data_IF_019827451180
#
_entry.id   IF_019827451180
#
_cell.length_a   1.000
_cell.length_b   1.000
_cell.length_c   1.000
_cell.angle_alpha   90.00
_cell.angle_beta   90.00
_cell.angle_gamma   90.00
#
_symmetry.space_group_name_H-M   'P 1'
#
loop_
_entity.id
_entity.type
_entity.pdbx_description
1 polymer ?
#
# COMPACT_ATOMS: atom_id res chain seq x y z
N UNK A 1 -41.49 62.32 34.94
CA UNK A 1 -41.96 62.27 35.87
C UNK A 1 -43.71 62.81 36.18
N UNK A 2 -44.39 61.72 36.12
CA UNK A 2 -46.01 62.17 36.73
C UNK A 2 -46.32 61.79 37.43
N UNK A 3 -46.03 62.77 38.74
CA UNK A 3 -46.64 62.36 40.13
C UNK A 3 -48.41 62.66 40.15
N UNK A 4 -48.74 61.39 40.11
CA UNK A 4 -49.85 60.66 40.30
C UNK A 4 -50.15 61.39 41.78
N UNK A 5 -50.66 61.97 42.81
CA UNK A 5 -51.22 62.50 44.13
C UNK A 5 -52.37 61.83 44.43
N UNK A 6 -52.97 61.04 44.99
CA UNK A 6 -53.84 60.53 45.64
C UNK A 6 -54.10 61.29 47.11
N UNK A 7 -55.26 62.08 47.83
CA UNK A 7 -55.79 62.98 48.65
C UNK A 7 -56.05 62.13 49.47
N UNK A 8 -55.79 61.67 50.72
CA UNK A 8 -56.28 61.06 51.69
C UNK A 8 -57.14 61.54 52.82
N UNK A 9 -57.47 62.31 52.43
CA UNK A 9 -58.54 63.54 53.58
C UNK A 9 -57.66 64.49 54.21
N UNK A 10 -56.31 64.21 54.87
CA UNK A 10 -55.71 65.04 55.40
C UNK A 10 -54.36 65.83 55.05
N UNK A 11 -53.60 65.01 54.17
CA UNK A 11 -52.36 65.34 53.55
C UNK A 11 -51.98 64.28 52.44
N UNK A 12 -51.44 65.08 51.23
CA UNK A 12 -51.00 64.77 50.19
C UNK A 12 -50.01 63.45 49.88
N UNK A 13 -50.34 62.13 50.21
CA UNK A 13 -49.53 61.00 49.89
C UNK A 13 -48.59 60.82 48.34
N UNK A 14 -47.77 60.84 48.64
CA UNK A 14 -46.73 60.34 47.53
C UNK A 14 -46.91 58.35 47.18
N UNK A 15 -47.78 58.32 46.04
CA UNK A 15 -47.99 56.77 45.42
C UNK A 15 -47.44 56.29 45.06
N UNK A 16 -45.96 56.86 44.70
CA UNK A 16 -44.90 55.92 42.96
C UNK A 16 -43.87 55.18 43.97
N UNK A 17 -43.52 54.05 43.09
CA UNK A 17 -42.53 53.46 43.91
C UNK A 17 -42.32 52.71 42.07
N UNK A 18 -40.89 53.24 42.20
CA UNK A 18 -39.69 52.33 40.71
C UNK A 18 -40.18 52.28 39.41
N UNK A 19 -39.45 52.60 38.26
CA UNK A 19 -40.21 51.86 36.92
C UNK A 19 -40.01 50.18 36.90
N UNK A 20 -40.76 49.62 36.68
CA UNK A 20 -41.58 48.38 36.10
C UNK A 20 -40.22 47.68 35.47
N UNK A 21 -40.24 48.30 34.24
CA UNK A 21 -38.88 47.67 33.37
C UNK A 21 -37.22 47.87 33.27
N UNK A 22 -36.85 47.46 33.01
CA UNK A 22 -35.41 47.63 32.65
C UNK A 22 -34.63 48.71 31.84
N UNK A 23 -35.88 48.90 30.95
CA UNK A 23 -35.86 49.97 29.86
C UNK A 23 -36.81 50.86 29.97
N UNK A 24 -37.48 51.78 31.02
CA UNK A 24 -37.82 52.23 31.59
C UNK A 24 -37.44 53.75 31.96
N UNK A 25 -35.98 53.72 31.95
CA UNK A 25 -34.93 54.97 32.00
C UNK A 25 -34.58 54.89 30.86
N UNK A 26 -34.72 56.65 30.20
CA UNK A 26 -34.51 57.03 28.79
C UNK A 26 -33.21 57.26 28.39
N UNK A 27 -32.72 56.53 27.42
CA UNK A 27 -31.35 57.04 26.85
C UNK A 27 -30.60 55.41 27.50
N UNK A 28 -31.17 54.70 28.27
CA UNK A 28 -30.03 53.90 28.88
C UNK A 28 -28.89 53.25 28.41
N UNK A 29 -29.22 52.96 27.01
CA UNK A 29 -28.77 52.52 25.66
C UNK A 29 -27.51 53.05 25.09
N UNK A 30 -27.59 54.37 25.07
CA UNK A 30 -27.40 55.46 24.73
C UNK A 30 -27.67 55.74 22.89
N UNK A 31 -26.56 56.54 22.04
CA UNK A 31 -27.39 56.63 20.67
C UNK A 31 -26.67 55.06 19.84
N UNK A 32 -28.22 54.88 18.95
CA UNK A 32 -27.86 53.75 17.92
C UNK A 32 -28.01 52.02 18.76
N UNK A 33 -28.36 52.41 20.28
CA UNK A 33 -28.56 51.30 20.93
C UNK A 33 -29.98 50.82 21.23
N UNK A 34 -30.02 49.62 21.28
CA UNK A 34 -31.38 49.12 21.20
C UNK A 34 -31.65 48.11 22.64
N UNK A 35 -32.41 49.03 23.68
CA UNK A 35 -33.04 48.36 24.57
C UNK A 35 -33.92 47.12 25.18
N UNK A 36 -33.28 46.11 25.11
CA UNK A 36 -33.82 44.66 24.63
C UNK A 36 -34.77 44.15 25.72
N UNK A 37 -36.31 44.26 26.22
CA UNK A 37 -36.46 43.87 27.18
C UNK A 37 -37.08 42.72 27.45
N UNK A 38 -36.56 41.90 26.77
CA UNK A 38 -36.37 40.08 27.26
C UNK A 38 -35.12 39.79 27.58
N UNK A 39 -33.92 40.10 27.18
CA UNK A 39 -32.77 39.59 26.89
C UNK A 39 -31.84 40.40 28.16
N UNK A 40 -30.55 39.63 28.64
CA UNK A 40 -29.69 39.68 29.27
C UNK A 40 -28.34 39.29 28.38
N UNK A 41 -27.93 40.71 27.84
CA UNK A 41 -27.57 41.74 27.96
C UNK A 41 -28.33 42.79 27.81
N UNK A 42 -29.16 43.85 28.50
CA UNK A 42 -29.91 44.50 28.67
C UNK A 42 -29.99 45.37 27.03
N UNK A 43 -28.96 46.02 26.94
CA UNK A 43 -28.60 46.22 25.81
C UNK A 43 -27.67 45.78 24.61
N UNK A 44 -28.26 46.12 23.71
CA UNK A 44 -27.20 45.46 22.53
C UNK A 44 -27.17 46.25 21.11
N UNK A 45 -26.50 46.56 20.41
CA UNK A 45 -26.32 47.49 19.17
C UNK A 45 -27.39 47.23 17.82
N UNK A 46 -27.56 47.67 17.35
CA UNK A 46 -28.99 47.62 16.16
C UNK A 46 -27.98 46.50 15.16
N UNK A 47 -28.16 46.18 13.96
CA UNK A 47 -27.25 44.98 13.02
C UNK A 47 -26.06 45.96 12.47
N UNK A 48 -25.31 45.28 11.75
CA UNK A 48 -24.45 46.65 11.32
C UNK A 48 -23.51 47.33 12.48
N UNK A 49 -24.15 47.33 13.52
CA UNK A 49 -23.57 48.81 14.67
C UNK A 49 -22.54 47.82 15.78
N UNK A 50 -21.43 48.38 16.49
CA UNK A 50 -20.67 47.81 17.34
C UNK A 50 -20.27 48.94 18.68
N UNK A 51 -20.47 48.31 20.08
CA UNK A 51 -20.50 49.71 20.94
C UNK A 51 -19.16 49.95 21.12
N UNK A 52 -19.86 51.22 21.31
CA UNK A 52 -18.45 52.55 21.10
C UNK A 52 -17.43 52.61 21.65
N UNK A 53 -17.28 52.16 23.20
CA UNK A 53 -16.26 51.63 23.43
C UNK A 53 -16.48 50.12 24.34
N UNK A 54 -15.91 48.69 23.69
CA UNK A 54 -16.12 47.65 24.09
C UNK A 54 -15.64 47.31 25.36
N UNK A 55 -14.99 48.16 26.14
CA UNK A 55 -14.33 47.98 27.20
C UNK A 55 -15.66 48.51 28.07
N UNK A 56 -16.29 49.78 28.14
CA UNK A 56 -17.26 50.27 28.73
C UNK A 56 -18.29 49.18 28.69
N UNK A 57 -18.93 48.63 27.08
CA UNK A 57 -19.83 47.74 27.07
C UNK A 57 -20.22 46.61 27.90
N UNK A 58 -19.05 45.86 27.89
CA UNK A 58 -18.78 44.65 29.01
C UNK A 58 -18.47 45.21 30.67
N UNK A 59 -18.49 46.26 31.10
CA UNK A 59 -18.83 46.71 32.54
C UNK A 59 -20.16 46.92 33.11
N UNK A 60 -20.77 46.86 31.88
CA UNK A 60 -22.63 47.27 31.85
C UNK A 60 -22.42 48.82 31.87
N UNK A 61 -21.74 49.54 31.69
CA UNK A 61 -22.05 51.00 31.04
C UNK A 61 -22.62 51.05 29.77
N UNK A 62 -23.72 51.38 29.17
CA UNK A 62 -24.09 51.49 27.76
C UNK A 62 -24.32 52.91 27.34
N UNK A 63 -24.12 53.82 28.29
CA UNK A 63 -24.15 55.11 27.95
C UNK A 63 -23.32 55.85 26.86
N UNK A 64 -22.26 54.99 26.27
CA UNK A 64 -21.79 55.96 25.20
C UNK A 64 -22.27 54.98 23.86
N UNK A 65 -23.13 54.35 23.93
CA UNK A 65 -24.20 53.50 22.72
C UNK A 65 -23.24 52.87 21.93
N UNK A 66 -23.67 52.89 20.41
CA UNK A 66 -22.83 52.07 19.18
C UNK A 66 -22.52 53.06 18.13
N UNK A 67 -21.68 52.59 17.55
CA UNK A 67 -21.65 53.10 16.41
C UNK A 67 -21.24 52.22 14.84
N UNK A 68 -21.79 52.99 13.90
CA UNK A 68 -22.04 52.12 12.62
C UNK A 68 -20.53 51.44 12.58
N UNK A 69 -20.31 50.14 12.18
CA UNK A 69 -19.64 48.97 11.35
C UNK A 69 -18.47 49.80 10.28
N UNK A 70 -19.70 49.53 9.53
CA UNK A 70 -19.38 50.26 8.46
C UNK A 70 -20.00 51.46 7.66
N UNK A 71 -19.25 52.39 7.03
CA UNK A 71 -20.02 53.62 6.82
C UNK A 71 -20.71 53.64 5.82
N UNK A 72 -21.33 54.89 5.37
CA UNK A 72 -22.63 54.99 4.65
C UNK A 72 -22.24 55.49 3.54
N UNK A 73 -22.16 54.77 1.61
CA UNK A 73 -22.14 55.59 0.96
C UNK A 73 -22.92 56.30 0.72
N UNK A 74 -22.97 57.49 -0.06
CA UNK A 74 -23.47 58.40 -0.05
C UNK A 74 -22.91 59.08 -1.70
N UNK A 75 -22.50 58.83 -2.73
CA UNK A 75 -22.62 59.46 -4.17
C UNK A 75 -23.60 58.99 -5.06
N UNK A 76 -23.60 59.59 -5.88
CA UNK A 76 -25.15 59.91 -6.61
C UNK A 76 -25.04 58.92 -7.69
N UNK A 77 -23.97 58.20 -7.71
CA UNK A 77 -23.93 56.74 -8.92
C UNK A 77 -23.00 55.55 -8.51
N UNK A 78 -23.92 55.05 -7.14
CA UNK A 78 -23.95 54.07 -6.72
C UNK A 78 -24.57 53.13 -7.71
N UNK A 79 -23.87 52.33 -8.56
CA UNK A 79 -24.56 51.00 -9.39
C UNK A 79 -24.56 49.62 -8.18
N UNK A 80 -26.27 49.13 -8.47
CA UNK A 80 -26.84 48.31 -7.54
C UNK A 80 -26.14 47.40 -7.04
N UNK A 81 -24.80 47.32 -6.72
CA UNK A 81 -23.49 46.26 -5.80
C UNK A 81 -23.71 47.41 -4.53
N UNK A 82 -23.38 48.17 -4.68
CA UNK A 82 -22.80 49.10 -3.74
C UNK A 82 -24.18 50.60 -2.55
N UNK A 83 -25.01 50.10 -3.00
CA UNK A 83 -26.32 51.12 -2.76
C UNK A 83 -26.93 50.86 -1.43
N UNK A 84 -27.05 51.42 -0.11
CA UNK A 84 -27.69 51.18 0.71
C UNK A 84 -28.38 50.57 0.97
N UNK A 85 -29.07 49.67 2.36
CA UNK A 85 -30.32 49.06 1.98
C UNK A 85 -30.64 49.31 3.53
N UNK A 86 -31.91 48.74 3.69
CA UNK A 86 -32.66 49.08 4.98
C UNK A 86 -33.20 47.23 5.44
N UNK A 87 -32.55 47.80 6.70
CA UNK A 87 -33.10 46.75 7.61
C UNK A 87 -34.29 47.21 8.70
N UNK A 88 -35.21 45.84 8.28
CA UNK A 88 -36.08 45.84 9.27
C UNK A 88 -36.19 45.55 10.90
N UNK A 89 -36.66 45.88 11.40
CA UNK A 89 -36.62 45.37 13.30
C UNK A 89 -37.82 45.88 14.01
N UNK A 90 -38.60 44.75 14.37
CA UNK A 90 -39.81 44.78 14.86
C UNK A 90 -39.89 44.47 16.06
N UNK A 91 -41.32 45.13 16.55
CA UNK A 91 -41.62 45.28 18.24
C UNK A 91 -40.78 46.34 18.79
N UNK A 92 -40.98 47.54 18.22
CA UNK A 92 -40.07 48.95 18.20
C UNK A 92 -40.90 49.58 19.25
N UNK A 93 -40.05 50.45 20.22
CA UNK A 93 -40.48 51.78 20.51
C UNK A 93 -39.99 52.61 19.66
N UNK A 94 -40.86 53.61 18.79
CA UNK A 94 -39.77 54.26 17.72
C UNK A 94 -39.13 55.50 18.68
N UNK A 95 -37.64 55.55 18.11
CA UNK A 95 -36.98 56.64 18.45
C UNK A 95 -37.55 58.00 18.72
N UNK A 96 -37.02 58.38 19.79
CA UNK A 96 -37.22 60.32 20.05
C UNK A 96 -36.72 61.24 18.67
N UNK A 97 -36.94 62.16 18.50
CA UNK A 97 -36.68 63.27 17.36
C UNK A 97 -37.10 63.02 15.97
N UNK A 98 -37.96 62.41 15.41
CA UNK A 98 -38.59 62.04 14.59
C UNK A 98 -38.88 62.95 13.74
N UNK A 99 -38.54 63.66 12.44
CA UNK A 99 -39.32 64.30 11.58
C UNK A 99 -40.86 63.95 10.85
N UNK A 100 -41.76 64.30 10.54
CA UNK A 100 -42.89 63.72 9.49
C UNK A 100 -42.54 64.30 8.55
N UNK A 101 -42.34 62.81 7.98
CA UNK A 101 -42.14 63.05 6.17
C UNK A 101 -43.77 63.69 5.64
N UNK A 102 -43.50 63.60 4.68
CA UNK A 102 -45.16 64.38 3.46
C UNK A 102 -45.42 62.66 2.87
N UNK A 103 -45.11 61.58 3.39
CA UNK A 103 -45.16 60.45 1.65
C UNK A 103 -46.63 59.66 2.59
N UNK A 104 -47.62 59.18 1.65
CA UNK A 104 -48.67 59.17 1.81
C UNK A 104 -48.29 57.36 2.20
N UNK A 105 -47.62 56.67 1.73
CA UNK A 105 -47.78 55.20 2.05
C UNK A 105 -46.26 54.84 2.70
N UNK A 106 -46.12 53.04 2.95
CA UNK A 106 -44.59 53.16 3.46
C UNK A 106 -43.69 52.76 2.57
N UNK A 107 -44.52 52.99 1.17
CA UNK A 107 -43.13 52.69 -0.29
C UNK A 107 -42.65 53.85 -0.21
N UNK A 108 -43.85 54.99 -0.38
CA UNK A 108 -43.03 56.03 -1.14
C UNK A 108 -42.39 56.49 0.46
N UNK A 109 -42.67 56.51 1.74
CA UNK A 109 -41.40 57.10 2.90
C UNK A 109 -40.11 56.13 2.64
N UNK A 110 -40.39 55.07 2.20
CA UNK A 110 -38.92 54.22 1.56
C UNK A 110 -38.10 54.91 0.46
N UNK A 111 -38.77 55.33 -0.74
CA UNK A 111 -38.32 56.15 -1.47
C UNK A 111 -37.61 57.04 -1.13
N UNK A 112 -38.26 58.31 -0.51
CA UNK A 112 -38.12 59.22 -0.23
C UNK A 112 -37.15 59.45 1.20
N UNK A 113 -36.98 58.34 2.22
CA UNK A 113 -36.01 58.25 2.73
C UNK A 113 -34.64 57.76 1.63
N UNK A 114 -34.49 56.51 1.35
CA UNK A 114 -33.88 56.29 0.32
C UNK A 114 -33.09 57.14 -0.31
N UNK A 115 -33.58 58.44 -1.33
CA UNK A 115 -32.95 59.03 -1.58
C UNK A 115 -32.17 60.87 -0.96
N UNK A 116 -32.97 60.99 0.40
CA UNK A 116 -32.42 61.24 1.38
C UNK A 116 -30.78 61.10 2.17
N UNK A 117 -29.94 61.44 1.62
CA UNK A 117 -28.57 61.10 2.39
C UNK A 117 -28.70 61.03 3.75
N UNK A 118 -29.29 62.18 4.17
CA UNK A 118 -29.16 62.65 5.40
C UNK A 118 -30.16 61.79 6.60
N UNK A 119 -30.84 60.69 5.84
CA UNK A 119 -31.99 59.83 6.41
C UNK A 119 -31.39 58.37 6.95
N UNK A 120 -31.39 58.57 8.32
CA UNK A 120 -30.81 57.03 8.87
C UNK A 120 -31.44 56.36 9.25
N UNK A 121 -32.98 56.01 9.37
CA UNK A 121 -33.88 55.44 9.74
C UNK A 121 -35.82 56.12 9.38
N UNK A 122 -36.24 55.18 8.99
CA UNK A 122 -37.34 55.74 8.74
C UNK A 122 -38.61 54.52 9.41
N UNK A 123 -40.08 54.82 9.89
CA UNK A 123 -41.00 53.71 10.39
C UNK A 123 -41.89 54.37 9.59
N UNK A 124 -43.38 53.49 8.77
CA UNK A 124 -44.43 54.13 8.58
C UNK A 124 -45.37 53.57 9.60
N UNK A 125 -46.09 54.50 10.26
CA UNK A 125 -47.38 53.90 11.22
C UNK A 125 -48.48 54.28 10.69
N UNK A 126 -49.55 53.03 10.82
CA UNK A 126 -51.16 53.08 9.83
C UNK A 126 -51.65 54.51 10.88
N UNK A 127 -52.44 55.67 10.60
CA UNK A 127 -53.06 56.58 11.30
C UNK A 127 -52.16 57.48 11.98
N UNK A 128 -50.85 57.28 11.93
CA UNK A 128 -49.78 58.64 11.92
C UNK A 128 -49.19 59.29 10.76
N UNK A 129 -49.05 58.29 10.21
CA UNK A 129 -48.09 58.41 8.44
C UNK A 129 -46.59 57.92 9.16
N UNK A 130 -45.94 58.89 8.17
CA UNK A 130 -44.27 58.37 7.83
C UNK A 130 -43.68 59.08 8.64
N UNK A 131 -42.47 58.75 9.55
CA UNK A 131 -41.37 58.96 10.90
C UNK A 131 -40.17 59.00 9.99
N UNK A 132 -39.18 59.64 9.81
CA UNK A 132 -37.92 59.91 9.24
C UNK A 132 -37.18 60.24 10.23
N UNK A 133 -35.98 59.68 10.58
CA UNK A 133 -34.56 60.22 11.34
C UNK A 133 -33.61 60.79 10.96
N UNK A 134 -32.92 61.82 10.61
CA UNK A 134 -32.13 62.39 10.25
C UNK A 134 -30.72 62.49 11.31
N UNK A 135 -31.03 61.94 12.61
CA UNK A 135 -29.77 62.34 13.25
C UNK A 135 -30.06 61.10 14.35
N UNK A 136 -28.72 60.96 15.13
CA UNK A 136 -28.49 59.39 16.27
C UNK A 136 -30.12 58.99 16.55
N UNK A 137 -30.22 57.72 16.61
CA UNK A 137 -31.49 56.85 16.95
C UNK A 137 -31.16 56.93 18.84
N UNK A 138 -32.10 57.70 19.18
CA UNK A 138 -32.19 57.51 20.82
C UNK A 138 -33.16 56.61 21.65
N UNK A 139 -33.16 55.91 22.85
CA UNK A 139 -34.35 55.73 23.13
C UNK A 139 -35.21 54.82 23.12
N UNK A 140 -34.29 53.67 21.80
CA UNK A 140 -35.05 53.04 21.39
C UNK A 140 -35.43 51.62 21.98
N UNK A 141 -36.56 50.86 22.36
CA UNK A 141 -36.86 49.93 23.29
C UNK A 141 -37.10 49.03 21.98
N UNK A 142 -36.99 47.73 22.78
CA UNK A 142 -37.45 46.29 21.92
C UNK A 142 -38.23 45.69 22.98
N UNK A 143 -39.29 45.50 22.23
CA UNK A 143 -40.50 44.37 23.19
C UNK A 143 -40.53 43.14 22.71
N UNK A 144 -40.81 42.38 23.69
CA UNK A 144 -40.88 40.99 23.11
C UNK A 144 -41.70 40.46 22.25
N UNK A 145 -43.21 41.16 22.57
CA UNK A 145 -44.70 41.18 21.67
C UNK A 145 -45.09 42.55 21.76
N UNK A 146 -45.67 43.38 19.95
CA UNK A 146 -46.54 44.60 19.80
C UNK A 146 -45.47 45.20 19.78
N UNK A 147 -45.82 46.66 19.80
CA UNK A 147 -44.88 47.47 18.55
C UNK A 147 -45.14 47.93 17.48
N UNK A 148 -43.59 48.66 16.63
CA UNK A 148 -43.80 48.92 15.48
C UNK A 148 -42.65 48.28 14.91
N UNK A 149 -42.48 48.81 13.16
CA UNK A 149 -41.42 48.21 12.42
C UNK A 149 -40.68 49.49 12.36
N UNK A 150 -39.41 49.76 12.73
CA UNK A 150 -38.33 50.65 12.39
C UNK A 150 -37.27 50.09 11.43
N UNK A 151 -37.36 50.94 10.26
CA UNK A 151 -35.91 50.54 9.33
C UNK A 151 -34.93 51.50 9.01
N UNK A 152 -34.06 50.84 9.53
CA UNK A 152 -32.96 51.14 9.68
C UNK A 152 -31.90 50.48 8.26
N UNK A 153 -30.77 52.12 7.86
CA UNK A 153 -29.92 52.12 6.91
C UNK A 153 -28.58 51.44 7.00
N UNK A 154 -28.56 50.71 6.60
CA UNK A 154 -27.24 50.11 6.67
C UNK A 154 -26.14 49.46 5.22
N UNK A 155 -25.24 49.10 5.14
CA UNK A 155 -24.63 49.46 4.22
C UNK A 155 -24.22 47.75 3.53
N UNK A 156 -24.38 47.30 2.28
CA UNK A 156 -25.53 46.68 1.45
C UNK A 156 -24.06 45.10 2.33
N UNK A 157 -23.16 45.76 2.55
CA UNK A 157 -21.89 44.69 2.79
C UNK A 157 -22.70 44.05 3.92
N UNK A 158 -23.56 44.58 5.24
CA UNK A 158 -23.80 43.97 6.41
C UNK A 158 -24.79 43.20 6.31
N UNK A 159 -25.69 43.18 4.78
CA UNK A 159 -26.15 41.83 4.63
C UNK A 159 -25.79 40.64 4.70
N UNK A 160 -24.83 40.40 4.01
CA UNK A 160 -23.78 39.34 3.46
C UNK A 160 -22.88 38.40 5.37
N UNK A 161 -24.41 37.46 5.25
CA UNK A 161 -23.46 36.60 6.31
C UNK A 161 -24.03 35.18 6.22
N UNK A 162 -23.19 34.24 5.16
CA UNK A 162 -23.21 32.95 4.87
C UNK A 162 -22.14 32.34 4.16
N UNK A 163 -22.15 33.17 2.91
CA UNK A 163 -21.22 32.18 1.80
C UNK A 163 -19.77 31.52 1.97
N UNK A 164 -19.39 32.01 3.33
CA UNK A 164 -18.13 31.30 3.75
C UNK A 164 -18.22 29.96 4.15
N UNK A 165 -19.36 29.87 5.14
CA UNK A 165 -19.92 28.96 5.73
C UNK A 165 -20.20 27.62 4.89
N UNK A 166 -21.11 28.28 3.75
CA UNK A 166 -21.79 27.11 2.68
C UNK A 166 -20.49 26.70 1.69
N UNK A 167 -19.30 27.42 1.70
CA UNK A 167 -18.73 27.24 0.91
C UNK A 167 -17.49 26.09 1.67
N UNK A 168 -17.19 26.65 2.84
CA UNK A 168 -16.51 25.63 4.12
C UNK A 168 -17.23 24.30 3.61
N UNK A 169 -18.72 24.14 4.34
CA UNK A 169 -19.43 22.71 4.19
C UNK A 169 -19.49 21.86 2.90
N UNK A 170 -19.14 23.05 1.79
CA UNK A 170 -19.44 22.15 0.32
C UNK A 170 -17.75 21.43 0.40
N UNK A 171 -16.92 21.83 0.29
CA UNK A 171 -15.42 21.62 0.61
C UNK A 171 -15.27 20.10 1.45
N UNK A 172 -16.46 20.41 2.41
CA UNK A 172 -15.78 19.18 3.58
C UNK A 172 -16.53 17.97 2.64
N UNK A 173 -17.84 18.21 2.27
CA UNK A 173 -18.77 16.90 1.72
C UNK A 173 -17.87 16.69 0.56
N UNK A 174 -17.50 17.45 -0.14
CA UNK A 174 -16.72 16.75 -1.72
C UNK A 174 -15.59 15.86 -1.11
N UNK A 175 -14.68 16.54 0.11
CA UNK A 175 -13.29 15.49 0.69
C UNK A 175 -13.76 14.31 0.78
N UNK A 176 -14.87 14.35 1.75
CA UNK A 176 -15.31 12.86 2.35
C UNK A 176 -16.04 12.09 1.05
N UNK A 177 -16.16 12.18 -0.43
CA UNK A 177 -16.91 11.98 -1.07
C UNK A 177 -15.95 10.94 -1.86
N UNK A 178 -14.59 12.62 -1.88
CA UNK A 178 -13.21 11.45 -2.45
C UNK A 178 -12.79 10.75 -2.32
N UNK A 179 -12.61 10.46 -0.80
CA UNK A 179 -11.74 9.69 0.15
C UNK A 179 -12.38 8.11 -0.01
N UNK A 180 -14.63 8.30 0.10
CA UNK A 180 -14.87 7.14 -0.04
C UNK A 180 -14.68 6.77 -1.41
N UNK A 181 -14.46 7.20 -2.00
CA UNK A 181 -14.70 6.85 -4.09
C UNK A 181 -13.44 6.25 -4.00
N UNK A 182 -12.24 6.91 -3.35
CA UNK A 182 -10.69 6.46 -3.64
C UNK A 182 -11.01 5.03 -2.79
N UNK A 183 -11.25 4.58 -1.52
CA UNK A 183 -11.27 3.55 -0.99
C UNK A 183 -12.48 2.40 -1.27
N UNK A 184 -13.48 2.52 -2.22
CA UNK A 184 -14.49 2.26 -3.09
C UNK A 184 -13.65 1.29 -4.18
N UNK A 185 -13.10 2.16 -4.89
CA UNK A 185 -12.27 1.58 -6.38
C UNK A 185 -11.23 0.78 -5.90
N UNK A 186 -10.22 1.35 -4.84
CA UNK A 186 -9.26 0.72 -4.27
C UNK A 186 -9.70 -0.74 -3.59
N UNK A 187 -10.64 -0.63 -3.12
CA UNK A 187 -11.30 -2.38 -2.47
C UNK A 187 -12.20 -3.24 -3.61
N UNK A 188 -12.46 -2.37 -4.69
CA UNK A 188 -12.78 -3.24 -5.68
C UNK A 188 -11.65 -3.36 -6.57
N UNK A 189 -10.87 -2.79 -6.58
CA UNK A 189 -9.53 -3.33 -7.39
C UNK A 189 -8.77 -4.49 -6.94
N UNK A 190 -9.08 -4.05 -5.56
CA UNK A 190 -8.34 -5.32 -4.95
C UNK A 190 -8.84 -6.67 -4.89
N UNK A 191 -10.07 -6.22 -4.61
CA UNK A 191 -11.64 -7.71 -5.12
C UNK A 191 -11.34 -8.00 -6.52
N UNK A 192 -11.09 -7.46 -7.65
CA UNK A 192 -10.81 -7.77 -8.87
C UNK A 192 -9.42 -8.33 -8.90
N UNK A 193 -8.79 -7.86 -8.58
CA UNK A 193 -6.95 -8.81 -8.63
C UNK A 193 -7.13 -9.99 -7.78
N UNK A 194 -7.98 -9.93 -6.62
CA UNK A 194 -7.49 -11.68 -6.22
C UNK A 194 -8.88 -12.16 -6.17
N UNK A 195 -10.14 -11.83 -7.35
CA UNK A 195 -11.11 -12.40 -8.23
C UNK A 195 -10.37 -13.18 -9.53
N UNK A 196 -9.89 -12.37 -10.03
CA UNK A 196 -9.12 -12.42 -11.44
C UNK A 196 -7.64 -13.84 -10.82
N UNK A 197 -6.79 -13.32 -10.01
CA UNK A 197 -5.98 -14.40 -9.57
C UNK A 197 -6.76 -15.74 -9.49
N UNK A 198 -8.29 -15.81 -8.46
CA UNK A 198 -8.56 -17.22 -8.09
C UNK A 198 -9.29 -17.72 -9.57
N UNK A 199 -10.02 -17.14 -10.66
CA UNK A 199 -10.13 -17.75 -11.85
C UNK A 199 -8.95 -17.70 -13.03
N UNK A 200 -8.16 -16.95 -12.89
CA UNK A 200 -7.05 -17.84 -13.51
C UNK A 200 -6.14 -19.13 -12.86
N UNK A 201 -6.10 -18.51 -11.54
CA UNK A 201 -5.33 -20.11 -10.90
C UNK A 201 -6.01 -21.47 -10.97
N UNK A 202 -7.62 -21.60 -11.24
CA UNK A 202 -8.29 -22.65 -11.53
C UNK A 202 -8.31 -23.09 -12.93
N UNK A 203 -8.56 -21.79 -13.56
CA UNK A 203 -8.69 -21.91 -15.32
C UNK A 203 -6.91 -23.11 -15.96
N UNK A 204 -5.70 -21.52 -15.38
CA UNK A 204 -4.40 -22.40 -15.66
C UNK A 204 -4.71 -23.37 -15.04
N UNK A 205 -5.03 -24.31 -13.97
CA UNK A 205 -4.56 -25.69 -12.93
C UNK A 205 -5.33 -26.62 -13.92
N UNK A 206 -6.44 -26.39 -14.46
CA UNK A 206 -6.82 -27.33 -15.25
C UNK A 206 -6.34 -27.21 -16.57
N UNK A 207 -6.03 -26.38 -17.55
CA UNK A 207 -5.20 -25.97 -18.31
C UNK A 207 -3.71 -26.38 -18.97
N UNK A 208 -3.20 -26.36 -17.74
CA UNK A 208 -2.02 -27.02 -17.35
C UNK A 208 -2.22 -29.22 -17.20
N UNK A 209 -3.20 -29.83 -16.13
CA UNK A 209 -3.58 -30.49 -16.02
C UNK A 209 -3.75 -30.96 -17.85
N UNK A 210 -4.87 -30.74 -18.31
CA UNK A 210 -5.51 -30.98 -19.86
C UNK A 210 -4.49 -30.95 -21.24
N UNK A 211 -3.32 -30.02 -20.82
CA UNK A 211 -2.32 -29.22 -21.85
C UNK A 211 -1.15 -30.52 -21.60
N UNK A 212 -0.90 -31.35 -20.25
CA UNK A 212 -0.16 -32.39 -20.14
C UNK A 212 -0.75 -33.85 -20.77
N UNK A 213 -2.12 -34.10 -20.84
CA UNK A 213 -2.86 -35.27 -20.30
C UNK A 213 -2.83 -35.55 -22.09
N UNK A 214 -2.96 -34.33 -22.47
CA UNK A 214 -3.11 -34.78 -24.47
C UNK A 214 -2.25 -34.58 -25.50
N UNK A 215 -0.98 -34.25 -25.66
CA UNK A 215 -0.63 -34.78 -27.32
C UNK A 215 1.34 -34.53 -26.48
N UNK A 216 2.56 -34.40 -25.75
CA UNK A 216 3.59 -34.45 -25.77
C UNK A 216 4.69 -35.13 -24.96
N UNK A 217 4.57 -35.97 -24.38
CA UNK A 217 5.24 -36.69 -23.36
C UNK A 217 4.96 -38.07 -22.98
N UNK A 218 5.62 -38.57 -24.25
CA UNK A 218 5.03 -40.28 -24.59
C UNK A 218 6.45 -40.73 -23.38
N UNK A 219 6.04 -41.84 -22.40
CA UNK A 219 6.58 -42.29 -21.28
C UNK A 219 6.83 -41.57 -19.81
N UNK A 220 5.84 -40.86 -20.08
CA UNK A 220 5.56 -40.16 -17.91
C UNK A 220 4.99 -40.84 -17.35
N UNK A 221 4.36 -41.30 -17.03
CA UNK A 221 3.30 -41.75 -15.27
C UNK A 221 2.96 -40.81 -14.27
N UNK A 222 2.42 -40.45 -14.60
CA UNK A 222 1.46 -39.60 -13.84
C UNK A 222 0.86 -40.27 -12.30
N UNK A 223 1.10 -39.94 -11.14
CA UNK A 223 0.78 -40.71 -10.04
C UNK A 223 -0.41 -40.01 -9.26
N UNK A 224 -1.34 -40.83 -8.31
CA UNK A 224 -2.46 -39.99 -7.68
C UNK A 224 -1.61 -39.67 -6.35
N UNK A 225 -2.30 -38.56 -6.31
CA UNK A 225 -1.63 -38.11 -4.58
C UNK A 225 -1.98 -39.00 -3.78
N UNK A 226 -2.83 -39.56 -3.37
CA UNK A 226 -3.08 -40.65 -2.44
C UNK A 226 -2.13 -41.93 -2.46
N UNK A 227 -1.82 -42.26 -3.75
CA UNK A 227 -0.20 -43.15 -3.80
C UNK A 227 0.98 -42.52 -3.41
N UNK A 228 1.22 -41.25 -3.62
CA UNK A 228 2.69 -40.57 -2.69
C UNK A 228 2.46 -40.04 -1.62
N UNK A 229 1.35 -39.98 -0.92
CA UNK A 229 1.21 -39.89 0.40
C UNK A 229 1.57 -41.26 0.79
N UNK A 230 0.67 -42.32 0.62
CA UNK A 230 0.89 -43.90 1.18
C UNK A 230 2.41 -44.17 1.00
N UNK A 231 2.80 -43.90 -0.12
CA UNK A 231 4.53 -43.92 -0.16
C UNK A 231 5.46 -43.81 0.59
N UNK A 232 5.28 -42.24 0.76
CA UNK A 232 5.89 -41.69 1.35
C UNK A 232 5.70 -41.41 3.66
N UNK A 233 4.60 -42.15 3.72
CA UNK A 233 3.90 -41.95 4.99
C UNK A 233 3.63 -40.95 5.05
N UNK A 234 3.12 -40.07 4.14
CA UNK A 234 2.67 -38.62 4.51
C UNK A 234 3.31 -37.58 4.57
N UNK A 235 4.49 -37.77 3.66
CA UNK A 235 5.62 -36.36 3.79
C UNK A 235 6.70 -36.52 5.16
N UNK A 236 6.56 -37.62 5.92
CA UNK A 236 7.36 -37.71 6.89
C UNK A 236 8.51 -37.47 7.19
N UNK A 237 9.10 -36.58 8.00
CA UNK A 237 10.47 -36.51 8.26
C UNK A 237 11.17 -37.13 8.50
N UNK A 238 10.62 -38.40 8.78
CA UNK A 238 11.69 -39.60 8.88
C UNK A 238 12.21 -40.18 7.54
N UNK A 239 11.34 -39.60 6.60
CA UNK A 239 12.21 -40.03 5.28
C UNK A 239 12.75 -38.89 4.53
N UNK A 240 12.73 -37.94 5.02
CA UNK A 240 13.23 -36.20 4.01
C UNK A 240 14.29 -37.10 3.99
N UNK A 241 14.84 -36.33 2.61
CA UNK A 241 16.10 -37.40 2.27
C UNK A 241 16.79 -35.79 2.10
N UNK A 242 16.44 -34.62 2.12
CA UNK A 242 17.28 -33.34 1.86
C UNK A 242 15.88 -32.19 1.35
N UNK A 243 16.42 -30.98 1.85
CA UNK A 243 15.64 -29.48 1.33
C UNK A 243 16.77 -28.50 0.46
N UNK A 244 16.64 -28.37 -0.20
CA UNK A 244 17.20 -27.16 -0.95
C UNK A 244 16.04 -25.88 -1.12
N UNK A 245 16.83 -24.77 -2.32
CA UNK A 245 16.16 -23.66 -2.97
C UNK A 245 14.47 -24.14 -3.42
N UNK A 246 14.81 -25.85 -4.38
CA UNK A 246 13.63 -26.09 -5.16
C UNK A 246 12.94 -26.77 -4.39
N UNK A 247 12.83 -26.88 -3.00
CA UNK A 247 11.80 -27.77 -2.03
C UNK A 247 12.56 -28.72 -1.47
N UNK A 248 11.89 -29.79 -1.26
CA UNK A 248 12.13 -31.20 -0.33
C UNK A 248 11.98 -32.03 -0.65
N UNK A 249 13.00 -32.89 -0.23
CA UNK A 249 12.42 -34.45 -1.24
C UNK A 249 13.08 -35.52 -0.09
N UNK A 250 12.29 -36.57 -0.65
CA UNK A 250 11.30 -37.34 0.64
C UNK A 250 11.61 -39.16 -0.15
N UNK A 251 11.90 -39.76 0.59
CA UNK A 251 12.23 -41.41 0.57
C UNK A 251 10.56 -41.94 0.36
N UNK A 252 10.29 -42.19 -0.76
CA UNK A 252 9.21 -42.92 -1.19
C UNK A 252 9.72 -44.76 -1.11
N UNK A 253 8.36 -46.01 -1.50
CA UNK A 253 8.29 -46.95 -1.20
C UNK A 253 6.75 -46.95 -2.36
N UNK A 254 6.71 -47.83 -3.18
CA UNK A 254 5.28 -47.72 -4.37
C UNK A 254 5.20 -49.44 -3.23
N UNK A 255 4.16 -49.63 -4.07
CA UNK A 255 3.52 -51.08 -3.71
C UNK A 255 3.98 -52.17 -3.92
N UNK A 256 4.50 -51.98 -5.21
CA UNK A 256 5.63 -53.20 -6.09
C UNK A 256 6.76 -53.31 -5.33
N UNK A 257 7.12 -52.09 -4.57
CA UNK A 257 8.33 -52.87 -3.46
C UNK A 257 9.23 -51.52 -3.90
N UNK A 258 9.25 -51.08 -4.92
CA UNK A 258 9.42 -49.81 -5.80
C UNK A 258 10.75 -48.45 -4.74
N UNK A 259 11.67 -48.52 -4.52
CA UNK A 259 12.26 -47.33 -4.38
C UNK A 259 12.25 -46.07 -4.67
N UNK A 260 11.64 -44.91 -4.18
CA UNK A 260 11.61 -43.76 -5.23
C UNK A 260 11.90 -42.48 -4.17
N UNK A 261 12.31 -41.27 -4.90
CA UNK A 261 12.79 -39.84 -4.62
C UNK A 261 11.59 -39.10 -5.19
N UNK A 262 10.68 -38.66 -3.88
CA UNK A 262 9.77 -37.38 -4.56
C UNK A 262 10.47 -36.11 -3.82
N UNK A 263 10.25 -35.57 -4.96
CA UNK A 263 10.91 -34.14 -5.13
C UNK A 263 9.77 -33.03 -5.03
N UNK A 264 9.19 -32.56 -3.65
CA UNK A 264 8.26 -31.39 -3.68
C UNK A 264 8.40 -30.37 -3.83
N UNK A 265 8.21 -29.71 -4.80
CA UNK A 265 8.10 -28.02 -5.12
C UNK A 265 7.61 -27.15 -4.46
N UNK A 266 7.89 -26.24 -4.03
CA UNK A 266 7.40 -24.74 -2.93
C UNK A 266 6.81 -24.50 -3.87
N UNK A 267 5.40 -24.09 -2.87
CA UNK A 267 4.19 -23.11 -3.89
C UNK A 267 4.27 -21.89 -3.89
N UNK A 268 5.53 -21.17 -3.55
CA UNK A 268 5.55 -19.76 -3.05
C UNK A 268 6.94 -18.82 -4.27
N UNK A 269 6.56 -19.22 -5.56
CA UNK A 269 7.40 -18.59 -6.33
C UNK A 269 7.18 -19.38 -8.14
N UNK A 270 6.77 -18.21 -8.62
CA UNK A 270 6.75 -18.13 -10.41
C UNK A 270 8.01 -18.77 -11.15
N UNK A 271 9.24 -18.92 -10.32
CA UNK A 271 10.01 -20.25 -10.55
C UNK A 271 10.33 -21.22 -10.66
N UNK A 272 9.33 -21.70 -9.40
CA UNK A 272 9.20 -23.16 -9.18
C UNK A 272 8.26 -23.79 -10.36
N UNK A 273 7.36 -23.21 -10.86
CA UNK A 273 6.82 -23.39 -11.71
C UNK A 273 7.51 -23.65 -13.14
N UNK A 274 8.11 -22.89 -13.70
CA UNK A 274 8.94 -22.93 -14.88
C UNK A 274 10.10 -23.89 -14.51
N UNK A 275 10.49 -24.28 -13.55
CA UNK A 275 11.84 -25.04 -13.54
C UNK A 275 11.16 -26.50 -13.52
N UNK A 276 9.67 -26.70 -12.74
CA UNK A 276 8.61 -28.40 -12.59
C UNK A 276 8.53 -28.34 -14.49
N UNK A 277 8.27 -27.72 -15.08
CA UNK A 277 8.17 -27.80 -16.81
C UNK A 277 9.13 -28.07 -17.47
N UNK A 278 10.36 -27.16 -17.12
CA UNK A 278 11.54 -27.49 -17.71
C UNK A 278 12.20 -29.43 -17.23
N UNK A 279 12.06 -29.40 -16.23
CA UNK A 279 12.04 -30.79 -15.68
C UNK A 279 11.49 -31.84 -16.37
N UNK A 280 10.39 -31.43 -16.42
CA UNK A 280 9.20 -32.61 -17.57
C UNK A 280 9.31 -32.86 -18.68
N UNK A 281 9.66 -31.46 -19.70
CA UNK A 281 9.93 -31.24 -20.77
C UNK A 281 11.24 -32.34 -21.36
N UNK A 282 12.08 -31.85 -20.29
CA UNK A 282 13.55 -32.17 -20.53
C UNK A 282 13.83 -33.59 -20.09
N UNK A 283 13.69 -34.45 -18.92
CA UNK A 283 14.12 -35.41 -18.53
C UNK A 283 13.27 -36.57 -18.93
N UNK A 284 11.62 -36.56 -19.63
CA UNK A 284 11.27 -37.25 -20.22
C UNK A 284 11.45 -38.01 -21.30
N UNK A 285 12.56 -36.97 -22.09
CA UNK A 285 13.00 -36.98 -23.28
C UNK A 285 14.69 -37.05 -23.59
N UNK A 286 15.47 -37.30 -21.66
CA UNK A 286 16.50 -37.92 -21.87
C UNK A 286 16.51 -38.61 -21.11
N UNK A 287 17.41 -39.93 -21.85
CA UNK A 287 17.40 -41.55 -20.80
C UNK A 287 19.06 -41.52 -21.34
N UNK A 288 19.81 -41.58 -20.61
CA UNK A 288 21.16 -42.56 -20.22
C UNK A 288 21.37 -42.88 -18.70
N UNK A 289 22.48 -43.34 -18.80
CA UNK A 289 23.10 -44.04 -17.24
C UNK A 289 23.71 -43.45 -16.42
N UNK A 290 24.30 -42.14 -17.45
CA UNK A 290 24.75 -41.48 -16.10
C UNK A 290 23.85 -39.46 -15.83
N UNK A 291 22.52 -39.81 -16.04
CA UNK A 291 21.35 -39.15 -16.16
C UNK A 291 20.41 -39.51 -15.09
N UNK A 292 20.12 -38.73 -13.78
CA UNK A 292 19.13 -39.25 -12.93
C UNK A 292 17.80 -40.09 -13.89
N UNK A 293 16.68 -41.07 -13.70
CA UNK A 293 15.22 -41.33 -14.04
C UNK A 293 14.38 -40.27 -13.61
N UNK A 294 13.55 -39.57 -14.42
CA UNK A 294 12.00 -39.17 -13.68
C UNK A 294 11.24 -40.70 -14.11
N UNK A 295 11.21 -41.05 -13.45
CA UNK A 295 9.83 -41.94 -13.54
C UNK A 295 8.33 -41.47 -13.83
N UNK A 296 7.93 -40.19 -12.54
CA UNK A 296 6.60 -39.57 -13.24
C UNK A 296 6.66 -38.38 -12.64
N UNK A 297 5.20 -37.70 -12.46
CA UNK A 297 4.72 -36.90 -11.55
C UNK A 297 3.77 -37.04 -11.17
N UNK A 298 3.60 -35.87 -10.13
CA UNK A 298 2.42 -35.76 -9.52
C UNK A 298 1.68 -34.35 -9.59
N UNK A 299 0.32 -34.41 -9.89
CA UNK A 299 -0.37 -32.94 -9.79
C UNK A 299 -1.42 -32.46 -9.72
N UNK A 300 -1.89 -32.16 -8.35
CA UNK A 300 -2.86 -32.03 -7.58
C UNK A 300 -3.03 -30.72 -6.70
N UNK A 301 -4.28 -29.81 -7.09
CA UNK A 301 -4.27 -28.76 -6.85
C UNK A 301 -3.23 -27.69 -6.63
N UNK A 302 -2.24 -27.13 -5.67
CA UNK A 302 -1.52 -26.31 -6.11
C UNK A 302 0.47 -27.31 -5.96
N UNK A 303 -0.30 -28.48 -5.80
CA UNK A 303 0.71 -29.51 -5.35
C UNK A 303 1.58 -30.00 -6.78
N UNK A 304 2.81 -30.17 -6.89
CA UNK A 304 3.59 -30.10 -8.07
C UNK A 304 4.97 -31.21 -7.46
N UNK A 305 4.34 -32.63 -7.61
CA UNK A 305 5.69 -33.59 -7.29
C UNK A 305 6.58 -34.24 -8.60
N UNK A 306 7.75 -34.59 -8.19
CA UNK A 306 8.60 -35.20 -9.65
C UNK A 306 9.01 -36.40 -8.82
N UNK A 307 8.99 -37.51 -9.32
CA UNK A 307 9.07 -38.50 -8.83
C UNK A 307 10.20 -39.54 -9.62
N UNK A 308 11.32 -39.58 -8.95
CA UNK A 308 12.73 -40.31 -9.53
C UNK A 308 13.05 -41.80 -8.99
N UNK A 309 14.02 -41.98 -9.87
CA UNK A 309 14.80 -43.30 -9.12
C UNK A 309 15.17 -42.74 -7.92
N UNK A 310 15.26 -43.57 -6.67
CA UNK A 310 15.73 -43.71 -5.62
C UNK A 310 17.67 -44.05 -5.08
N UNK A 311 18.04 -42.54 -5.14
CA UNK A 311 19.90 -43.05 -5.17
C UNK A 311 20.51 -43.27 -3.83
N UNK A 312 20.50 -44.54 -3.67
CA UNK A 312 21.01 -45.28 -2.23
C UNK A 312 22.04 -44.30 -1.89
N UNK A 313 23.25 -44.09 -2.95
CA UNK A 313 24.35 -43.54 -1.85
C UNK A 313 24.04 -41.82 -2.16
N UNK A 314 23.22 -41.36 -1.86
CA UNK A 314 23.17 -39.98 -2.03
C UNK A 314 24.00 -39.07 -2.81
N UNK A 315 24.31 -37.65 -2.89
CA UNK A 315 24.97 -36.78 -3.81
C UNK A 315 26.73 -37.32 -3.08
N UNK A 316 27.58 -36.37 -4.41
CA UNK A 316 28.90 -36.97 -4.57
C UNK A 316 29.67 -35.82 -3.41
N UNK A 317 28.94 -35.28 -2.84
CA UNK A 317 29.38 -34.22 -1.81
C UNK A 317 29.60 -34.91 -0.46
N UNK A 318 28.68 -35.81 -0.67
CA UNK A 318 28.35 -36.46 1.05
C UNK A 318 29.89 -37.08 1.04
N UNK A 319 30.30 -37.74 0.06
CA UNK A 319 31.58 -38.66 -0.06
C UNK A 319 32.80 -37.99 0.24
N UNK A 320 32.60 -36.40 -0.84
CA UNK A 320 34.20 -35.50 -1.19
C UNK A 320 34.24 -34.74 0.43
N UNK A 321 33.23 -34.31 0.77
CA UNK A 321 33.30 -32.80 1.99
C UNK A 321 33.19 -33.82 3.27
N UNK A 322 32.67 -34.75 3.62
CA UNK A 322 32.48 -35.24 4.68
C UNK A 322 33.57 -35.98 5.13
N UNK A 323 34.11 -36.10 6.30
CA UNK A 323 36.05 -36.52 6.89
C UNK A 323 35.58 -37.56 6.98
N UNK A 324 34.65 -38.11 7.46
CA UNK A 324 33.80 -39.51 7.92
C UNK A 324 33.96 -40.99 6.43
N UNK A 325 33.46 -39.96 5.55
CA UNK A 325 33.01 -40.76 4.21
C UNK A 325 34.37 -40.38 2.82
N UNK A 326 35.47 -39.95 3.21
CA UNK A 326 36.17 -39.02 2.55
C UNK A 326 37.35 -40.45 1.58
N UNK A 327 37.55 -41.14 2.86
CA UNK A 327 38.20 -42.69 2.05
C UNK A 327 37.59 -43.46 1.96
N UNK A 328 36.21 -43.61 1.72
CA UNK A 328 35.65 -44.58 0.82
C UNK A 328 35.38 -44.16 -0.78
N UNK A 329 35.99 -43.48 -1.07
CA UNK A 329 36.19 -43.27 -2.60
C UNK A 329 37.83 -42.62 -3.08
N UNK A 330 38.33 -43.89 -3.09
CA UNK A 330 39.51 -43.63 -3.74
C UNK A 330 40.37 -43.23 -5.59
N UNK A 331 41.24 -43.08 -5.74
CA UNK A 331 41.18 -41.87 -6.94
C UNK A 331 41.11 -42.97 -8.42
N UNK A 332 40.86 -43.65 -8.36
CA UNK A 332 40.25 -44.86 -9.87
C UNK A 332 39.03 -44.88 -9.51
N UNK A 333 38.13 -44.57 -8.16
CA UNK A 333 36.24 -44.58 -8.16
C UNK A 333 36.72 -42.42 -8.63
N UNK A 334 37.04 -41.75 -7.56
CA UNK A 334 37.01 -40.56 -8.26
C UNK A 334 36.64 -40.06 -10.03
N UNK A 335 38.22 -40.68 -10.44
CA UNK A 335 38.28 -40.99 -11.66
C UNK A 335 37.19 -41.50 -12.56
N UNK A 336 36.55 -42.78 -12.32
CA UNK A 336 35.51 -43.44 -12.64
C UNK A 336 34.05 -42.62 -13.05
N UNK A 337 33.66 -41.35 -12.08
CA UNK A 337 33.39 -40.66 -11.26
C UNK A 337 33.07 -39.64 -12.33
N UNK A 338 34.24 -39.07 -12.90
CA UNK A 338 35.01 -38.07 -13.63
C UNK A 338 34.13 -37.84 -15.09
N UNK A 339 34.81 -39.59 -15.60
CA UNK A 339 34.54 -40.04 -16.89
C UNK A 339 32.97 -40.31 -16.96
N UNK A 340 31.97 -40.84 -15.70
CA UNK A 340 30.77 -40.78 -16.05
C UNK A 340 30.14 -40.03 -16.34
N UNK A 341 30.22 -38.58 -15.51
CA UNK A 341 29.89 -37.34 -15.43
C UNK A 341 30.13 -36.73 -16.94
N UNK A 342 31.55 -36.86 -17.46
CA UNK A 342 31.73 -36.27 -18.47
C UNK A 342 30.76 -37.08 -19.68
N UNK A 343 30.68 -38.24 -19.56
CA UNK A 343 29.55 -39.33 -21.26
C UNK A 343 28.49 -38.54 -20.59
N UNK A 344 28.14 -38.09 -19.35
CA UNK A 344 26.63 -37.71 -18.90
C UNK A 344 26.63 -36.10 -19.82
N UNK A 345 27.48 -35.33 -20.01
CA UNK A 345 27.82 -33.61 -20.45
C UNK A 345 27.81 -34.05 -21.69
N UNK A 346 28.55 -35.14 -22.12
CA UNK A 346 28.68 -35.48 -23.93
C UNK A 346 27.33 -35.26 -24.26
N UNK A 347 26.66 -36.62 -23.80
CA UNK A 347 24.77 -36.68 -24.13
C UNK A 347 24.05 -35.81 -23.99
N UNK A 348 23.87 -34.75 -23.34
CA UNK A 348 23.60 -33.67 -23.01
C UNK A 348 23.78 -32.77 -24.06
N UNK A 349 24.82 -32.46 -24.33
CA UNK A 349 25.83 -31.24 -25.44
C UNK A 349 25.74 -31.89 -26.90
N UNK A 350 25.50 -33.00 -27.04
CA UNK A 350 25.78 -33.53 -28.54
C UNK A 350 25.08 -34.67 -28.71
N UNK A 351 24.96 -35.88 -28.42
CA UNK A 351 24.60 -36.98 -28.58
C UNK A 351 22.86 -37.05 -28.23
N UNK A 352 22.70 -36.46 -27.61
CA UNK A 352 21.33 -36.49 -27.26
C UNK A 352 19.94 -35.61 -28.45
N UNK A 353 18.85 -35.76 -28.65
CA UNK A 353 18.31 -35.35 -30.00
C UNK A 353 17.79 -34.21 -29.62
N UNK A 354 18.08 -33.35 -28.76
CA UNK A 354 18.01 -31.88 -28.33
C UNK A 354 19.54 -31.45 -27.61
N UNK A 355 19.85 -30.10 -28.46
CA UNK A 355 21.24 -29.78 -27.87
C UNK A 355 20.62 -29.17 -26.22
N UNK A 356 20.91 -29.70 -24.87
CA UNK A 356 20.89 -29.31 -23.68
C UNK A 356 22.08 -28.72 -22.47
N UNK A 357 21.96 -27.32 -22.53
CA UNK A 357 22.58 -26.66 -21.37
C UNK A 357 22.07 -27.25 -19.98
N UNK A 358 22.70 -27.82 -18.79
CA UNK A 358 22.40 -28.19 -17.79
C UNK A 358 22.27 -27.11 -16.70
N UNK A 359 23.34 -26.32 -16.55
CA UNK A 359 23.39 -25.08 -16.11
C UNK A 359 23.60 -24.57 -14.69
N UNK A 360 23.33 -26.20 -14.21
CA UNK A 360 23.60 -26.48 -12.61
C UNK A 360 24.37 -27.39 -11.91
N UNK A 361 25.78 -27.45 -13.03
CA UNK A 361 26.37 -28.83 -13.15
C UNK A 361 27.30 -28.96 -11.42
N UNK A 362 27.04 -28.76 -10.39
CA UNK A 362 28.02 -28.72 -9.35
C UNK A 362 27.84 -30.81 -8.63
N UNK A 363 28.64 -30.87 -7.73
CA UNK A 363 29.10 -31.84 -6.67
C UNK A 363 27.28 -32.54 -6.11
N UNK A 364 27.03 -31.59 -5.72
CA UNK A 364 25.64 -32.01 -4.71
C UNK A 364 24.62 -32.58 -5.68
N UNK A 365 24.27 -31.99 -7.37
CA UNK A 365 23.77 -32.25 -8.12
C UNK A 365 24.58 -33.71 -8.61
N UNK A 366 25.63 -34.44 -8.22
CA UNK A 366 26.01 -35.63 -9.27
C UNK A 366 25.36 -36.57 -7.76
N UNK A 367 24.35 -37.33 -8.42
CA UNK A 367 24.21 -38.80 -7.73
C UNK A 367 24.62 -39.99 -7.86
N UNK A 368 24.56 -40.76 -6.83
CA UNK A 368 25.57 -42.02 -6.25
C UNK A 368 24.53 -43.50 -6.42
N UNK A 369 24.46 -44.20 -7.50
CA UNK A 369 23.85 -45.66 -7.31
C UNK A 369 24.15 -46.32 -6.46
N UNK A 370 23.54 -47.69 -6.47
CA UNK A 370 24.56 -48.75 -5.76
C UNK A 370 25.83 -49.07 -6.23
N UNK A 371 25.88 -49.33 -7.02
CA UNK A 371 27.06 -49.73 -7.33
C UNK A 371 28.48 -48.08 -8.13
N UNK A 372 28.43 -47.15 -7.04
CA UNK A 372 28.91 -45.45 -7.11
C UNK A 372 28.91 -44.82 -8.53
N UNK A 373 27.94 -45.61 -9.48
CA UNK A 373 28.26 -44.80 -10.86
C UNK A 373 27.58 -43.18 -10.58
N UNK A 374 27.80 -42.29 -10.91
CA UNK A 374 27.85 -40.72 -11.50
C UNK A 374 26.13 -41.06 -12.05
N UNK A 375 25.44 -40.30 -11.61
CA UNK A 375 24.39 -39.89 -11.95
C UNK A 375 23.68 -38.14 -11.73
N UNK A 376 23.96 -37.55 -12.76
CA UNK A 376 23.52 -36.23 -12.98
C UNK A 376 22.10 -35.85 -12.74
N UNK A 377 21.99 -35.19 -11.90
CA UNK A 377 20.26 -34.71 -11.45
C UNK A 377 20.05 -33.08 -11.50
N UNK A 378 18.76 -32.66 -10.84
CA UNK A 378 18.43 -31.12 -10.70
C UNK A 378 18.05 -30.35 -12.32
N UNK A 379 17.64 -30.68 -13.42
CA UNK A 379 17.61 -30.15 -14.70
C UNK A 379 16.59 -28.88 -14.51
N UNK A 380 16.26 -28.22 -13.57
CA UNK A 380 15.29 -27.35 -13.22
C UNK A 380 15.58 -26.27 -14.27
N UNK A 381 16.94 -25.66 -14.14
CA UNK A 381 17.95 -24.51 -14.54
C UNK A 381 18.32 -24.74 -16.26
N UNK A 382 17.96 -26.28 -16.64
CA UNK A 382 18.23 -26.39 -17.59
C UNK A 382 17.94 -25.77 -19.03
N UNK A 383 18.68 -25.96 -20.06
CA UNK A 383 17.96 -25.28 -21.51
C UNK A 383 17.95 -26.05 -22.69
N UNK A 384 17.27 -25.85 -23.47
CA UNK A 384 17.23 -26.68 -24.72
C UNK A 384 17.50 -25.52 -26.00
N UNK A 385 18.29 -26.09 -27.17
CA UNK A 385 18.82 -25.53 -28.32
C UNK A 385 17.69 -26.11 -29.07
N UNK A 386 17.08 -25.50 -29.99
CA UNK A 386 16.97 -26.30 -32.01
C UNK A 386 17.54 -25.37 -32.85
N UNK A 387 17.73 -26.21 -33.74
CA UNK A 387 18.41 -25.63 -35.08
C UNK A 387 19.79 -25.42 -34.56
N UNK A 388 20.19 -24.46 -35.64
CA UNK A 388 21.29 -23.72 -35.32
C UNK A 388 21.73 -22.68 -34.52
N UNK A 389 20.96 -22.66 -33.72
CA UNK A 389 20.99 -21.44 -32.31
C UNK A 389 22.38 -21.87 -31.24
N UNK A 390 23.15 -21.13 -31.48
CA UNK A 390 24.18 -21.49 -30.63
C UNK A 390 24.31 -20.48 -29.66
N UNK A 391 23.54 -19.53 -29.71
CA UNK A 391 23.36 -18.31 -28.22
C UNK A 391 21.94 -18.10 -28.28
N UNK A 392 21.58 -17.63 -27.21
CA UNK A 392 20.41 -17.65 -26.72
C UNK A 392 20.64 -16.32 -25.22
N UNK A 393 19.49 -15.11 -24.93
CA UNK A 393 20.08 -14.28 -24.11
C UNK A 393 19.82 -14.55 -23.11
N UNK A 394 19.87 -14.79 -22.29
CA UNK A 394 19.37 -14.87 -20.43
C UNK A 394 19.51 -13.47 -19.53
N UNK A 395 18.70 -13.02 -19.26
CA UNK A 395 18.49 -12.24 -18.28
C UNK A 395 19.32 -12.54 -16.36
N UNK A 396 19.60 -13.55 -16.45
CA UNK A 396 20.01 -14.17 -15.20
C UNK A 396 21.74 -14.75 -15.14
N UNK A 397 22.50 -14.41 -14.35
CA UNK A 397 23.56 -15.21 -14.86
C UNK A 397 23.70 -16.41 -13.93
N UNK A 398 23.57 -17.87 -14.29
CA UNK A 398 23.91 -18.90 -13.76
C UNK A 398 24.17 -19.58 -14.00
N UNK A 399 25.00 -20.62 -12.77
CA UNK A 399 25.76 -21.88 -13.00
C UNK A 399 27.06 -22.05 -12.71
N UNK A 400 27.59 -23.48 -12.25
CA UNK A 400 28.83 -23.87 -11.84
C UNK A 400 29.27 -24.31 -13.11
N UNK A 401 30.91 -24.26 -12.98
CA UNK A 401 31.73 -24.71 -14.42
C UNK A 401 32.17 -25.95 -14.04
N UNK A 402 31.80 -26.99 -14.88
CA UNK A 402 32.67 -28.45 -15.21
C UNK A 402 33.83 -28.28 -14.32
N UNK A 403 34.60 -27.52 -14.82
CA UNK A 403 36.25 -27.41 -14.34
C UNK A 403 36.58 -27.20 -12.85
N UNK A 404 35.75 -26.18 -12.39
CA UNK A 404 35.63 -25.49 -10.67
C UNK A 404 35.07 -27.14 -10.26
N UNK A 405 34.27 -28.30 -10.60
CA UNK A 405 33.69 -29.51 -10.06
C UNK A 405 34.69 -30.25 -10.27
N UNK A 406 35.55 -30.40 -10.91
CA UNK A 406 36.24 -31.31 -11.49
C UNK A 406 37.75 -31.21 -9.70
N UNK A 407 38.22 -29.50 -10.04
CA UNK A 407 38.95 -29.25 -9.06
C UNK A 407 38.39 -29.94 -7.01
N UNK A 408 37.26 -29.76 -7.33
CA UNK A 408 36.55 -30.02 -6.38
C UNK A 408 36.33 -31.57 -5.96
N UNK A 409 36.68 -32.15 -6.83
CA UNK A 409 36.45 -33.82 -7.28
C UNK A 409 38.15 -34.27 -7.10
N UNK A 410 38.92 -34.10 -7.82
CA UNK A 410 40.18 -34.28 -7.27
C UNK A 410 40.79 -33.65 -6.04
N UNK A 411 40.66 -32.48 -5.16
CA UNK A 411 41.23 -32.33 -3.97
C UNK A 411 39.90 -32.36 -2.47
N UNK A 412 39.02 -32.76 -2.83
CA UNK A 412 38.33 -33.32 -2.40
C UNK A 412 37.92 -32.14 -1.15
N UNK A 413 38.18 -30.72 -1.69
CA UNK A 413 38.37 -29.47 -0.73
C UNK A 413 36.72 -28.86 -1.43
N UNK A 414 35.74 -28.46 -0.36
CA UNK A 414 34.69 -26.94 -1.43
C UNK A 414 34.98 -25.99 -1.41
N UNK A 415 35.27 -25.40 -2.62
CA UNK A 415 35.40 -24.47 -3.29
C UNK A 415 35.71 -23.00 -2.20
N UNK A 416 34.45 -23.57 -2.02
CA UNK A 416 33.68 -22.12 -1.03
C UNK A 416 34.53 -21.53 0.23
N UNK A 417 35.23 -22.65 0.96
CA UNK A 417 36.15 -22.97 2.15
C UNK A 417 37.13 -22.88 2.22
N UNK A 418 37.78 -23.38 0.92
CA UNK A 418 39.60 -23.77 0.78
C UNK A 418 40.21 -22.56 1.09
N UNK A 419 41.24 -22.67 1.69
CA UNK A 419 42.17 -21.59 1.93
C UNK A 419 43.10 -22.06 2.14
N UNK A 420 44.56 -21.77 1.55
CA UNK A 420 45.62 -22.62 1.84
C UNK A 420 46.79 -21.65 1.46
N UNK A 421 48.04 -21.77 2.52
CA UNK A 421 49.18 -20.84 2.94
C UNK A 421 49.15 -19.61 3.58
N UNK A 422 49.77 -18.88 4.18
CA UNK A 422 49.75 -17.51 4.95
C UNK A 422 49.00 -16.83 4.02
N UNK A 423 49.41 -16.60 2.73
CA UNK A 423 48.28 -16.11 1.44
C UNK A 423 46.94 -15.69 1.47
N UNK A 424 46.79 -16.96 1.46
CA UNK A 424 44.90 -17.44 2.21
C UNK A 424 44.16 -17.60 0.83
N UNK A 425 45.02 -18.51 0.03
CA UNK A 425 45.02 -18.50 -1.67
C UNK A 425 43.51 -19.54 -1.81
N UNK A 426 43.02 -18.95 -2.57
CA UNK A 426 41.83 -19.90 -3.05
C UNK A 426 42.34 -21.31 -3.92
N UNK A 427 41.10 -21.74 -4.09
CA UNK A 427 41.47 -23.88 -4.12
C UNK A 427 41.97 -23.45 -6.12
N UNK A 428 41.23 -22.35 -6.58
CA UNK A 428 42.10 -22.18 -8.03
C UNK A 428 43.02 -21.32 -8.01
N UNK A 429 43.62 -20.47 -7.43
CA UNK A 429 44.59 -20.39 -7.34
C UNK A 429 46.09 -21.13 -6.66
N UNK A 430 45.40 -21.59 -5.99
CA UNK A 430 46.08 -23.23 -5.15
C UNK A 430 46.62 -24.31 -6.78
N UNK A 431 44.99 -24.70 -7.28
CA UNK A 431 45.55 -25.36 -8.11
C UNK A 431 46.66 -25.24 -9.45
N UNK A 432 46.33 -23.76 -10.44
CA UNK A 432 47.30 -23.00 -11.16
C UNK A 432 48.82 -22.94 -10.62
N UNK A 433 49.18 -22.95 -9.07
CA UNK A 433 50.00 -23.30 -8.86
C UNK A 433 50.69 -24.40 -8.85
N UNK A 434 50.18 -25.67 -8.05
CA UNK A 434 50.49 -26.82 -8.23
C UNK A 434 50.29 -27.55 -9.74
N UNK A 435 49.50 -26.67 -10.72
CA UNK A 435 49.60 -27.49 -12.33
C UNK A 435 51.35 -26.67 -12.97
N UNK A 436 51.55 -25.29 -12.52
CA UNK A 436 52.82 -24.93 -12.37
C UNK A 436 53.99 -25.68 -12.31
N UNK A 437 54.17 -26.10 -11.12
CA UNK A 437 55.12 -26.63 -10.46
C UNK A 437 55.43 -27.74 -10.67
N UNK A 438 54.20 -28.33 -10.83
CA UNK A 438 54.64 -30.37 -11.02
C UNK A 438 53.93 -30.90 -11.94
N UNK A 439 52.64 -30.30 -12.63
CA UNK A 439 51.75 -30.74 -13.43
C UNK A 439 50.07 -31.08 -12.24
N UNK A 440 50.52 -30.56 -11.36
CA UNK A 440 49.18 -30.68 -10.56
C UNK A 440 48.78 -31.68 -9.42
N UNK A 441 49.97 -32.41 -9.17
CA UNK A 441 50.12 -33.63 -8.25
C UNK A 441 49.95 -33.34 -6.80
N UNK A 442 50.10 -32.50 -6.35
CA UNK A 442 49.66 -31.42 -4.99
C UNK A 442 48.12 -31.55 -4.83
N UNK A 443 47.78 -31.29 -5.81
CA UNK A 443 45.97 -31.20 -5.82
C UNK A 443 45.62 -32.34 -5.29
N UNK A 444 45.83 -33.77 -5.76
CA UNK A 444 45.68 -34.77 -4.98
C UNK A 444 45.71 -34.68 -3.72
N UNK A 445 44.48 -34.80 -2.95
CA UNK A 445 44.69 -35.37 -1.33
C UNK A 445 45.28 -36.57 -1.00
N UNK A 446 46.27 -36.08 -0.05
CA UNK A 446 47.55 -36.94 0.39
C UNK A 446 47.28 -37.99 0.75
N UNK A 447 46.23 -38.61 1.38
CA UNK A 447 45.38 -39.72 1.68
C UNK A 447 45.20 -40.87 0.33
N UNK A 448 45.18 -40.12 -0.94
CA UNK A 448 44.78 -40.67 -2.39
C UNK A 448 45.73 -41.14 -3.13
N UNK A 449 47.06 -40.44 -2.70
CA UNK A 449 48.30 -40.10 -3.35
C UNK A 449 48.86 -41.35 -4.25
N UNK A 450 49.09 -42.40 -3.40
CA UNK A 450 49.18 -43.54 -3.57
C UNK A 450 48.57 -44.48 -4.35
N UNK A 451 47.08 -44.03 -4.63
CA UNK A 451 46.23 -44.92 -5.64
C UNK A 451 46.34 -43.96 -7.04
N UNK A 452 46.63 -42.89 -7.08
CA UNK A 452 46.88 -42.02 -7.99
C UNK A 452 47.56 -42.29 -9.36
N UNK A 453 46.98 -42.31 -10.50
CA UNK A 453 48.44 -42.30 -11.70
C UNK A 453 48.35 -40.44 -12.14
N UNK A 454 49.78 -40.43 -11.80
CA UNK A 454 49.88 -38.94 -12.28
C UNK A 454 49.50 -38.20 -13.57
N UNK A 455 49.56 -38.91 -14.37
CA UNK A 455 48.87 -38.46 -15.76
C UNK A 455 47.66 -38.16 -15.71
N UNK A 456 46.75 -38.99 -15.19
CA UNK A 456 45.15 -39.00 -15.16
C UNK A 456 44.90 -37.90 -14.44
N UNK A 457 45.59 -37.52 -13.23
CA UNK A 457 45.42 -36.11 -12.26
C UNK A 457 45.70 -34.78 -13.10
N UNK A 458 47.37 -35.35 -13.54
CA UNK A 458 47.77 -33.67 -14.61
C UNK A 458 46.08 -33.34 -15.68
N UNK A 459 46.00 -34.41 -15.95
CA UNK A 459 44.53 -34.14 -16.90
C UNK A 459 43.54 -33.63 -16.63
N UNK A 460 43.39 -33.89 -15.76
CA UNK A 460 41.88 -33.64 -14.75
C UNK A 460 42.33 -31.90 -14.65
N UNK A 461 43.02 -31.69 -13.78
CA UNK A 461 43.74 -30.47 -13.27
C UNK A 461 43.83 -29.81 -14.18
N UNK A 462 44.23 -30.12 -15.41
CA UNK A 462 44.31 -29.05 -16.91
C UNK A 462 43.04 -28.53 -17.24
N UNK A 463 42.27 -30.12 -17.57
CA UNK A 463 40.62 -29.16 -18.08
C UNK A 463 40.28 -28.33 -17.01
N UNK A 464 40.64 -28.90 -15.65
CA UNK A 464 39.71 -27.69 -14.88
C UNK A 464 40.27 -26.69 -14.93
N UNK A 465 41.50 -26.06 -15.43
CA UNK A 465 42.40 -24.77 -15.28
C UNK A 465 41.17 -23.98 -16.65
N UNK A 466 40.75 -24.83 -17.51
CA UNK A 466 40.47 -24.54 -18.83
C UNK A 466 39.16 -23.44 -18.48
#
# INVERSE_FOLDING_TARGET
>A
MQLCKRHNGTDWGIDFDAPTNLCDSYGDCGPFGLCVTSASPKCECFKGFVPKSIEEWKRGNWTGGCVRRTELHCHGNSTGKDANVFHLVSNIKPPDSYEFGSSMDAEECHQSCLHNCSCLAFAFINGIGCLVWNQELLDVVQFSEGGELLSIRLARSELGGNERNRIIAAIIVSLLGFVIFISAAFAFWRYRVKHNANISKDASQDAWRNGLKRQDVSGLDFFEMDTIETATNNFSLSNKLGQGGFGSVYKGKLQDGKEIAVKRLSSSSGQGKEEFMNEIVLISKLQHKNLVQLLGCCIEGEEKLLIYEFMVNKSLDTFLFDSRKKLEIDWPKRFDIIQGIACGLLYLHQDSRLKVIHRDVKVSNILLDENMNPKISDFGLARMFQGTHFQDKTRRIVGTLFGVMLLEIISGEKISRFIYGEDRKTLLAFAWESWSENGGVDLLNQDLADSGHHSEVGRCVQIGLL
#
